data_IF_908459586688
#
_entry.id   IF_908459586688
#
_cell.length_a   1.000
_cell.length_b   1.000
_cell.length_c   1.000
_cell.angle_alpha   90.00
_cell.angle_beta   90.00
_cell.angle_gamma   90.00
#
_symmetry.space_group_name_H-M   'P 1'
#
loop_
_entity.id
_entity.type
_entity.pdbx_description
1 polymer ?
#
# COMPACT_ATOMS: atom_id res chain seq x y z
N UNK A 1 -36.52 -28.27 -38.37
CA UNK A 1 -36.38 -27.25 -37.51
C UNK A 1 -35.26 -27.04 -39.01
N UNK A 2 -35.36 -25.71 -40.18
CA UNK A 2 -34.30 -25.91 -41.15
C UNK A 2 -33.30 -24.97 -40.40
N UNK A 3 -31.90 -25.26 -41.20
CA UNK A 3 -30.92 -24.90 -40.71
C UNK A 3 -30.38 -23.56 -40.74
N UNK A 4 -31.18 -22.40 -41.55
CA UNK A 4 -31.34 -20.92 -41.50
C UNK A 4 -31.92 -20.11 -40.57
N UNK A 5 -32.76 -20.85 -39.93
CA UNK A 5 -33.39 -20.30 -38.37
C UNK A 5 -32.67 -20.22 -37.39
N UNK A 6 -31.77 -21.65 -37.25
CA UNK A 6 -30.77 -22.24 -36.53
C UNK A 6 -29.55 -20.89 -36.40
N UNK A 7 -30.07 -20.42 -37.30
CA UNK A 7 -28.45 -19.82 -37.49
C UNK A 7 -28.65 -18.30 -37.19
N UNK A 8 -29.92 -17.94 -37.58
CA UNK A 8 -30.32 -16.51 -37.61
C UNK A 8 -30.58 -16.48 -36.14
N UNK A 9 -31.20 -16.78 -35.71
CA UNK A 9 -32.18 -17.16 -34.24
C UNK A 9 -31.47 -17.43 -33.12
N UNK A 10 -30.35 -18.32 -32.97
CA UNK A 10 -28.92 -18.79 -31.92
C UNK A 10 -27.42 -17.88 -32.43
N UNK A 11 -27.42 -18.45 -33.14
CA UNK A 11 -25.91 -18.11 -33.69
C UNK A 11 -25.57 -16.49 -33.54
N UNK A 12 -25.86 -15.58 -34.49
CA UNK A 12 -26.11 -14.17 -34.42
C UNK A 12 -26.42 -13.76 -33.00
N UNK A 13 -26.98 -14.04 -32.57
CA UNK A 13 -27.28 -13.11 -30.95
C UNK A 13 -26.52 -13.88 -30.20
N UNK A 14 -25.93 -14.93 -30.45
CA UNK A 14 -24.13 -15.70 -29.29
C UNK A 14 -23.37 -14.78 -29.63
N UNK A 15 -23.16 -14.48 -31.39
CA UNK A 15 -21.64 -13.89 -31.89
C UNK A 15 -22.05 -12.60 -30.78
N UNK A 16 -22.85 -12.00 -30.97
CA UNK A 16 -23.43 -10.13 -30.36
C UNK A 16 -23.20 -9.96 -29.00
N UNK A 17 -23.30 -11.42 -28.36
CA UNK A 17 -23.15 -11.28 -26.91
C UNK A 17 -21.57 -11.14 -26.43
N UNK A 18 -21.05 -11.91 -27.23
CA UNK A 18 -19.60 -12.28 -27.04
C UNK A 18 -18.78 -11.49 -27.57
N UNK A 19 -19.49 -10.90 -28.39
CA UNK A 19 -18.90 -9.03 -29.02
C UNK A 19 -18.72 -8.00 -28.11
N UNK A 20 -20.34 -8.08 -26.98
CA UNK A 20 -20.47 -7.00 -26.21
C UNK A 20 -19.55 -7.09 -24.98
N UNK A 21 -19.60 -8.69 -24.58
CA UNK A 21 -18.59 -9.00 -23.80
C UNK A 21 -17.60 -8.49 -23.80
N UNK A 22 -16.29 -9.28 -24.85
CA UNK A 22 -15.41 -8.81 -25.38
C UNK A 22 -14.91 -7.04 -25.39
N UNK A 23 -15.79 -6.59 -25.88
CA UNK A 23 -15.83 -4.67 -26.03
C UNK A 23 -15.47 -4.80 -24.43
N UNK A 24 -16.61 -4.73 -23.48
CA UNK A 24 -16.81 -4.56 -22.60
C UNK A 24 -15.30 -4.66 -21.73
N UNK A 25 -14.51 -6.06 -21.73
CA UNK A 25 -13.39 -6.56 -21.37
C UNK A 25 -12.35 -5.38 -21.14
N UNK A 26 -12.04 -5.16 -23.05
CA UNK A 26 -11.38 -4.70 -23.50
C UNK A 26 -11.58 -2.98 -23.18
N UNK A 27 -12.41 -2.70 -23.22
CA UNK A 27 -12.85 -1.07 -22.73
C UNK A 27 -12.21 -1.04 -21.40
N UNK A 28 -12.54 -1.83 -20.61
CA UNK A 28 -12.27 -2.02 -19.11
C UNK A 28 -10.51 -1.85 -19.00
N UNK A 29 -9.94 -2.64 -19.64
CA UNK A 29 -8.53 -2.62 -19.60
C UNK A 29 -7.51 -1.47 -20.00
N UNK A 30 -8.28 -0.85 -21.23
CA UNK A 30 -8.03 0.66 -21.94
C UNK A 30 -8.22 1.45 -20.62
N UNK A 31 -9.29 1.20 -19.73
CA UNK A 31 -9.74 2.43 -18.92
C UNK A 31 -8.81 2.60 -18.10
N UNK A 32 -8.44 1.28 -17.31
CA UNK A 32 -7.54 0.92 -16.04
C UNK A 32 -6.11 1.86 -16.17
N UNK A 33 -5.88 1.86 -17.85
CA UNK A 33 -4.31 2.01 -18.17
C UNK A 33 -4.31 3.02 -18.04
N UNK A 34 -5.22 3.81 -18.77
CA UNK A 34 -5.41 5.35 -18.75
C UNK A 34 -5.68 6.22 -17.14
N UNK A 35 -6.45 5.83 -16.64
CA UNK A 35 -6.65 5.85 -14.87
C UNK A 35 -5.32 5.89 -14.25
N UNK A 36 -4.16 4.48 -14.70
CA UNK A 36 -2.87 4.72 -14.08
C UNK A 36 -1.69 5.51 -14.69
N UNK A 37 -2.36 6.39 -15.97
CA UNK A 37 -1.04 7.43 -16.38
C UNK A 37 -1.39 8.54 -16.23
N UNK A 38 -2.76 8.93 -15.84
CA UNK A 38 -3.38 9.76 -15.61
C UNK A 38 -2.64 10.54 -13.93
N UNK A 39 -2.82 9.82 -13.01
CA UNK A 39 -2.73 9.29 -11.93
C UNK A 39 -0.84 10.01 -11.51
N UNK A 40 -0.66 8.92 -12.58
CA UNK A 40 0.97 8.99 -12.20
C UNK A 40 2.00 10.09 -13.06
N UNK A 41 1.26 10.65 -14.18
CA UNK A 41 1.65 11.27 -15.01
C UNK A 41 1.61 13.14 -13.91
N UNK A 42 0.66 13.44 -13.58
CA UNK A 42 -0.18 14.83 -13.17
C UNK A 42 0.97 15.12 -11.40
N UNK A 43 1.97 13.83 -11.20
CA UNK A 43 2.92 13.89 -10.14
C UNK A 43 3.78 15.05 -11.16
N UNK A 44 4.03 16.14 -11.60
CA UNK A 44 4.33 17.09 -11.98
C UNK A 44 5.11 17.59 -10.88
N UNK A 45 6.65 17.77 -10.82
CA UNK A 45 7.47 18.50 -9.51
C UNK A 45 6.92 20.07 -9.39
N UNK A 46 5.75 20.50 -8.99
CA UNK A 46 5.48 21.78 -8.75
C UNK A 46 5.81 21.97 -7.16
N UNK A 47 6.96 21.56 -6.48
CA UNK A 47 8.00 22.37 -5.85
C UNK A 47 7.91 23.71 -6.11
N UNK A 48 7.20 24.67 -5.76
CA UNK A 48 7.84 26.13 -6.15
C UNK A 48 9.06 26.37 -5.24
N UNK A 49 9.88 26.23 -6.48
CA UNK A 49 11.02 27.07 -5.85
C UNK A 49 11.43 28.53 -5.34
N UNK A 50 10.70 28.57 -4.23
CA UNK A 50 10.80 29.42 -3.92
C UNK A 50 11.72 29.62 -2.86
N UNK A 51 12.73 30.44 -3.31
CA UNK A 51 14.40 30.80 -2.79
C UNK A 51 13.64 31.27 -1.26
N UNK A 52 13.93 29.97 -0.46
CA UNK A 52 13.95 30.46 1.26
C UNK A 52 15.20 31.09 1.63
N UNK A 53 15.19 32.15 1.08
CA UNK A 53 16.19 33.24 1.63
C UNK A 53 16.70 32.67 3.23
N UNK A 54 17.78 32.05 3.09
CA UNK A 54 18.48 31.58 4.27
C UNK A 54 18.47 32.23 5.23
N UNK A 55 17.53 32.13 7.01
CA UNK A 55 18.57 33.24 8.06
C UNK A 55 19.49 32.93 8.33
N UNK A 56 20.45 33.92 8.26
CA UNK A 56 21.77 33.92 8.72
C UNK A 56 21.73 32.84 10.10
N UNK A 57 22.47 31.84 10.57
CA UNK A 57 22.31 31.34 11.58
C UNK A 57 23.06 31.68 12.55
N UNK A 58 22.65 32.49 13.44
CA UNK A 58 22.73 33.18 14.77
C UNK A 58 21.86 32.57 15.62
N UNK A 59 21.82 31.53 15.92
CA UNK A 59 21.68 30.83 17.24
C UNK A 59 22.29 29.51 17.06
N UNK A 60 24.07 29.10 18.34
CA UNK A 60 24.66 28.74 18.69
C UNK A 60 23.75 27.53 19.60
N UNK A 61 22.42 26.83 19.29
CA UNK A 61 21.95 25.47 20.04
C UNK A 61 22.77 24.38 20.20
N UNK A 62 23.44 24.77 21.12
CA UNK A 62 24.15 23.33 21.44
C UNK A 62 23.42 22.10 21.62
N UNK A 63 23.21 21.60 20.65
CA UNK A 63 22.42 20.46 20.48
C UNK A 63 23.21 19.89 21.44
N UNK A 64 22.70 19.25 22.54
CA UNK A 64 22.76 18.18 23.02
C UNK A 64 22.57 17.37 22.67
N UNK A 65 23.11 16.09 22.02
CA UNK A 65 23.07 14.89 20.92
C UNK A 65 22.97 14.38 21.88
N UNK A 66 22.32 14.04 23.02
CA UNK A 66 21.90 12.65 24.03
C UNK A 66 21.72 11.25 22.96
N UNK A 67 22.76 10.80 21.80
CA UNK A 67 21.79 9.54 20.78
C UNK A 67 22.05 8.51 21.89
N UNK A 68 20.42 8.04 21.36
CA UNK A 68 19.57 6.76 21.79
C UNK A 68 19.37 5.69 21.42
N UNK A 69 20.30 4.58 21.72
CA UNK A 69 20.05 3.81 20.38
C UNK A 69 19.46 2.71 20.97
N UNK A 70 17.94 2.05 20.62
CA UNK A 70 16.88 1.16 21.45
C UNK A 70 17.37 -0.01 20.76
N UNK A 71 17.15 -1.16 21.78
CA UNK A 71 18.16 -2.40 21.15
C UNK A 71 17.04 -2.92 20.72
N UNK A 72 16.16 -2.51 19.06
CA UNK A 72 15.24 -2.91 18.49
C UNK A 72 15.58 -3.92 17.73
N UNK A 73 15.55 -5.12 17.55
CA UNK A 73 15.76 -6.29 16.16
C UNK A 73 15.00 -5.70 15.12
N UNK A 74 16.08 -4.74 14.43
CA UNK A 74 15.54 -4.03 13.17
C UNK A 74 15.53 -5.19 11.97
N UNK A 75 13.92 -5.28 10.83
CA UNK A 75 14.25 -5.47 9.72
C UNK A 75 13.24 -4.94 9.01
N UNK A 76 13.52 -4.63 7.70
CA UNK A 76 13.04 -3.59 6.84
C UNK A 76 11.71 -4.11 6.37
N UNK A 77 10.90 -3.61 5.51
CA UNK A 77 9.51 -3.94 5.01
C UNK A 77 9.29 -5.04 4.02
N UNK A 78 10.70 -5.67 3.48
CA UNK A 78 10.94 -6.32 2.51
C UNK A 78 12.15 -7.53 3.47
N UNK A 79 11.80 -7.75 4.24
CA UNK A 79 12.79 -8.61 5.28
C UNK A 79 13.78 -9.68 4.46
N UNK A 80 12.90 -10.09 3.52
CA UNK A 80 14.38 -11.29 2.52
C UNK A 80 14.55 -10.41 1.33
N UNK A 81 14.40 -8.71 1.16
CA UNK A 81 14.95 -7.87 0.14
C UNK A 81 14.04 -8.65 -1.62
N UNK A 82 12.78 -8.95 -1.08
CA UNK A 82 12.02 -9.19 -2.23
C UNK A 82 11.27 -7.66 -2.19
N UNK A 83 11.39 -6.93 -3.12
CA UNK A 83 10.53 -5.39 -3.37
C UNK A 83 9.09 -6.01 -4.13
N UNK A 84 8.93 -7.05 -4.43
CA UNK A 84 7.54 -7.12 -5.39
C UNK A 84 6.72 -6.41 -4.14
N UNK A 85 5.71 -6.84 -4.60
CA UNK A 85 3.94 -6.39 -3.94
C UNK A 85 3.73 -7.71 -2.84
N UNK A 86 3.42 -7.64 -1.68
CA UNK A 86 2.78 -6.73 -0.97
C UNK A 86 3.67 -5.62 -0.76
N UNK A 87 5.25 -5.74 -0.02
CA UNK A 87 6.24 -5.12 0.42
C UNK A 87 6.47 -3.61 -0.04
N UNK A 88 5.91 -3.65 -1.41
CA UNK A 88 6.19 -1.90 -1.57
C UNK A 88 5.57 -0.89 -0.67
N UNK A 89 4.44 -1.29 -0.58
CA UNK A 89 3.56 -0.70 0.38
C UNK A 89 3.45 -1.01 1.61
N UNK A 90 4.06 -1.75 2.41
CA UNK A 90 4.55 -2.20 3.94
C UNK A 90 4.99 -1.46 4.89
N UNK A 91 5.52 -0.26 4.67
CA UNK A 91 5.63 0.49 5.10
C UNK A 91 5.64 1.07 6.27
N UNK A 92 4.66 1.41 6.50
CA UNK A 92 3.00 1.68 7.87
C UNK A 92 3.19 0.57 8.96
N UNK A 93 2.84 -0.77 8.28
CA UNK A 93 2.78 -1.99 8.75
C UNK A 93 4.51 -2.08 9.41
N UNK A 94 5.56 -2.22 9.25
CA UNK A 94 6.79 -3.02 8.88
C UNK A 94 7.24 -1.79 10.32
N UNK A 95 6.59 -0.50 10.29
CA UNK A 95 7.15 0.41 11.54
C UNK A 95 6.50 0.11 12.92
N UNK A 96 5.16 0.32 12.62
CA UNK A 96 3.74 -0.38 13.42
C UNK A 96 4.72 -1.40 14.60
N UNK A 97 4.87 -2.52 13.61
CA UNK A 97 5.62 -3.77 14.01
C UNK A 97 6.32 -3.48 15.04
N UNK A 98 7.49 -3.26 14.32
CA UNK A 98 8.65 -3.01 14.89
C UNK A 98 8.50 -1.65 16.37
N UNK A 99 7.58 -0.75 16.14
CA UNK A 99 7.19 0.27 17.44
C UNK A 99 6.58 -0.69 19.17
N UNK A 100 5.29 -1.37 18.12
CA UNK A 100 4.89 -2.54 19.01
C UNK A 100 5.35 -3.17 19.94
N UNK A 101 6.65 -4.33 19.06
CA UNK A 101 7.37 -5.19 19.50
C UNK A 101 8.59 -4.25 20.41
N UNK A 102 8.77 -3.22 20.62
CA UNK A 102 9.85 -2.67 20.92
C UNK A 102 8.87 -2.17 22.71
N UNK A 103 7.84 -1.88 22.33
CA UNK A 103 6.87 -1.67 23.75
C UNK A 103 6.39 -2.92 24.10
N UNK A 104 6.04 -3.80 23.93
CA UNK A 104 5.97 -5.14 23.99
C UNK A 104 6.86 -6.14 24.66
N UNK A 105 8.00 -5.81 23.86
CA UNK A 105 9.34 -6.54 24.74
C UNK A 105 9.43 -7.88 23.91
N UNK A 106 8.64 -7.66 22.57
CA UNK A 106 8.95 -9.31 21.85
C UNK A 106 9.76 -8.86 21.17
N UNK A 107 10.63 -10.38 20.44
CA UNK A 107 11.38 -10.58 19.88
C UNK A 107 10.61 -11.45 18.92
N UNK A 108 10.78 -10.94 17.32
CA UNK A 108 11.03 -11.90 15.99
C UNK A 108 12.04 -12.30 15.35
N UNK A 109 11.97 -13.31 14.83
CA UNK A 109 12.94 -14.27 13.32
C UNK A 109 12.72 -13.22 12.54
N UNK A 110 12.82 -13.40 11.65
CA UNK A 110 12.92 -12.70 10.43
C UNK A 110 11.65 -13.17 9.70
N UNK A 111 11.75 -14.57 9.88
CA UNK A 111 10.49 -15.13 9.32
C UNK A 111 9.09 -14.71 9.60
N UNK A 112 9.10 -14.76 11.20
CA UNK A 112 7.48 -13.83 11.76
C UNK A 112 7.42 -12.69 11.88
N UNK A 113 8.90 -12.25 11.44
CA UNK A 113 8.71 -10.39 11.30
C UNK A 113 7.69 -9.98 9.83
N UNK A 114 8.07 -11.37 8.83
CA UNK A 114 7.40 -11.58 7.27
C UNK A 114 6.30 -12.12 7.38
N UNK A 115 5.85 -12.82 8.10
CA UNK A 115 4.56 -13.46 8.37
C UNK A 115 3.63 -12.42 9.17
N UNK A 116 4.06 -11.29 10.06
CA UNK A 116 3.54 -10.84 10.94
C UNK A 116 2.93 -9.22 9.69
N UNK A 117 3.77 -8.99 8.95
CA UNK A 117 3.80 -7.90 7.81
C UNK A 117 2.50 -8.66 6.66
N UNK A 118 2.31 -9.54 6.34
CA UNK A 118 1.88 -9.85 5.36
C UNK A 118 0.34 -10.64 6.24
N UNK A 119 0.09 -10.95 7.97
CA UNK A 119 -1.17 -11.24 8.30
C UNK A 119 -1.39 -9.52 8.43
N UNK A 120 -0.93 -8.78 8.60
CA UNK A 120 -1.06 -7.33 9.16
C UNK A 120 -2.18 -6.35 7.73
N UNK A 121 -1.30 -6.57 6.62
CA UNK A 121 -1.78 -6.16 5.25
C UNK A 121 -3.37 -6.92 4.89
N UNK A 122 -3.23 -8.24 5.22
CA UNK A 122 -4.20 -9.18 5.01
C UNK A 122 -5.68 -8.83 5.93
N UNK A 123 -5.57 -8.22 6.99
CA UNK A 123 -6.01 -7.72 8.22
C UNK A 123 -6.44 -6.17 7.35
N UNK A 124 -5.77 -5.32 7.21
CA UNK A 124 -6.33 -3.81 6.57
C UNK A 124 -7.13 -4.39 4.91
N UNK A 125 -6.66 -5.09 4.35
CA UNK A 125 -7.81 -5.56 3.38
C UNK A 125 -9.09 -5.91 3.71
N UNK A 126 -9.05 -6.87 4.84
CA UNK A 126 -10.75 -7.14 5.16
C UNK A 126 -11.20 -5.96 5.93
N UNK A 127 -10.18 -5.36 6.68
CA UNK A 127 -10.95 -4.21 7.47
C UNK A 127 -11.21 -2.65 6.84
N UNK A 128 -10.14 -2.12 6.00
CA UNK A 128 -10.21 -0.81 5.03
C UNK A 128 -10.48 -1.29 3.83
N UNK A 129 -10.13 -2.25 3.80
CA UNK A 129 -10.85 -2.49 1.93
C UNK A 129 -9.51 -2.12 0.80
N UNK A 130 -8.54 -1.66 1.49
CA UNK A 130 -7.05 -1.70 1.15
C UNK A 130 -5.84 -1.18 2.03
N UNK A 131 -4.69 -2.33 1.95
CA UNK A 131 -3.41 -2.10 2.55
C UNK A 131 -2.65 -1.00 2.39
N UNK A 132 -2.77 -0.28 0.77
CA UNK A 132 -2.03 1.49 0.66
C UNK A 132 -2.08 2.36 1.06
N UNK A 133 -0.97 2.95 1.75
CA UNK A 133 -1.15 4.27 2.09
C UNK A 133 -1.80 4.76 3.34
N UNK A 134 -1.98 3.59 3.79
CA UNK A 134 -2.56 4.19 5.02
C UNK A 134 -2.01 5.53 6.06
N UNK A 135 -3.55 6.04 6.20
CA UNK A 135 -2.78 7.25 6.63
C UNK A 135 -2.18 7.47 8.36
N UNK A 136 -1.39 8.27 9.27
CA UNK A 136 -1.76 8.06 10.68
C UNK A 136 -2.55 7.90 11.50
N UNK A 137 -3.93 8.02 11.17
CA UNK A 137 -4.98 7.76 11.80
C UNK A 137 -5.20 6.30 11.68
N UNK A 138 -5.25 5.43 10.75
CA UNK A 138 -5.35 4.14 10.35
C UNK A 138 -4.20 3.40 10.59
N UNK A 139 -2.75 4.12 10.77
CA UNK A 139 -2.47 2.97 11.75
C UNK A 139 -2.15 3.45 12.86
N UNK A 140 -2.72 4.63 13.69
CA UNK A 140 -3.17 4.14 15.09
C UNK A 140 -4.22 3.39 15.14
N UNK A 141 -5.00 3.44 13.90
CA UNK A 141 -6.09 2.70 14.53
C UNK A 141 -5.71 0.98 14.36
N UNK A 142 -5.36 0.21 13.22
CA UNK A 142 -4.14 -0.29 13.34
C UNK A 142 -3.58 -1.35 14.94
N UNK A 143 -2.92 -0.44 15.51
CA UNK A 143 -2.16 -0.44 16.65
C UNK A 143 -3.42 -1.17 17.31
N UNK A 144 -4.39 -0.59 18.05
CA UNK A 144 -5.66 -0.50 18.61
C UNK A 144 -6.85 -1.98 18.24
N UNK A 145 -6.60 -1.63 16.70
CA UNK A 145 -8.00 -3.01 16.20
C UNK A 145 -6.81 -4.16 16.05
N UNK A 146 -5.76 -4.53 15.32
CA UNK A 146 -4.84 -5.72 15.37
C UNK A 146 -4.35 -6.18 15.96
N UNK A 147 -4.26 -5.48 17.02
CA UNK A 147 -3.05 -5.32 18.22
C UNK A 147 -3.78 -5.72 19.95
N UNK A 148 -4.77 -4.66 19.72
CA UNK A 148 -6.03 -4.69 21.15
C UNK A 148 -5.02 -3.62 22.11
N UNK A 149 -4.13 -2.87 21.42
CA UNK A 149 -3.08 -2.03 21.85
C UNK A 149 -3.63 -0.93 22.28
N UNK A 150 -4.17 -0.33 23.45
CA UNK A 150 -4.86 1.01 24.01
C UNK A 150 -3.99 1.61 24.82
N UNK A 151 -3.24 1.32 25.05
CA UNK A 151 -2.10 2.32 26.26
C UNK A 151 -0.69 2.62 25.54
N UNK A 152 -1.15 3.64 24.78
CA UNK A 152 -0.08 4.24 23.61
C UNK A 152 -0.81 6.01 23.61
#
# INVERSE_FOLDING_TARGET
>A
MTFKKILTHIVIPVFIVAAILAGYYIFGKIRAAQIYEETHSTIEEAVPEKSVETPEPTTNYELQTTTVNLPIEFYSQAPFADWGMPYQEACEEASLILAHNYVSGISMSKEEFNQEILRMVQWEIEYFGSYEHTTVDQTAEMLSEFYGFTNW
#
